data_IF_746743395245
#
_entry.id   IF_746743395245
#
_cell.length_a   1.000
_cell.length_b   1.000
_cell.length_c   1.000
_cell.angle_alpha   90.00
_cell.angle_beta   90.00
_cell.angle_gamma   90.00
#
_symmetry.space_group_name_H-M   'P 1'
#
loop_
_entity.id
_entity.type
_entity.pdbx_description
1 polymer ?
#
# COMPACT_ATOMS: atom_id res chain seq x y z
N UNK A 1 84.08 105.33 -43.69
CA UNK A 1 83.89 104.56 -45.09
C UNK A 1 82.30 104.24 -44.79
N UNK A 2 81.50 105.50 -45.66
CA UNK A 2 80.96 104.49 -47.00
C UNK A 2 79.68 103.54 -46.73
N UNK A 3 78.20 103.98 -46.64
CA UNK A 3 77.79 104.91 -48.01
C UNK A 3 76.00 104.36 -47.66
N UNK A 4 75.18 105.56 -47.33
CA UNK A 4 74.34 105.93 -48.31
C UNK A 4 73.31 105.27 -49.53
N UNK A 5 72.02 105.35 -48.88
CA UNK A 5 71.33 105.42 -49.87
C UNK A 5 69.50 105.09 -49.84
N UNK A 6 68.92 106.18 -49.11
CA UNK A 6 68.23 107.30 -50.53
C UNK A 6 66.84 106.66 -51.03
N UNK A 7 65.68 106.70 -50.84
CA UNK A 7 64.64 107.18 -52.12
C UNK A 7 63.61 106.43 -51.18
N UNK A 8 62.42 107.09 -51.24
CA UNK A 8 61.42 108.26 -51.58
C UNK A 8 59.93 107.91 -52.04
N UNK A 9 59.12 108.71 -51.45
CA UNK A 9 57.82 108.75 -51.87
C UNK A 9 56.79 107.83 -52.57
N UNK A 10 55.49 107.66 -52.31
CA UNK A 10 54.58 108.72 -51.73
C UNK A 10 52.96 107.41 -51.42
N UNK A 11 51.73 108.08 -50.96
CA UNK A 11 50.58 108.50 -51.54
C UNK A 11 49.74 106.94 -51.12
N UNK A 12 48.68 107.04 -50.23
CA UNK A 12 48.05 107.89 -50.64
C UNK A 12 46.80 107.40 -49.22
N UNK A 13 46.19 108.09 -48.33
CA UNK A 13 45.49 107.58 -47.00
C UNK A 13 43.88 107.25 -47.98
N UNK A 14 42.89 106.93 -46.96
CA UNK A 14 41.87 107.79 -46.26
C UNK A 14 41.29 107.75 -45.17
N UNK A 15 41.22 108.52 -44.33
CA UNK A 15 40.48 108.53 -42.91
C UNK A 15 39.07 108.16 -42.88
N UNK A 16 39.01 108.25 -41.74
CA UNK A 16 37.39 108.51 -41.44
C UNK A 16 37.02 107.43 -40.78
N UNK A 17 36.75 107.36 -39.39
CA UNK A 17 35.47 106.22 -38.35
C UNK A 17 35.37 106.73 -36.78
N UNK A 18 34.61 107.57 -36.31
CA UNK A 18 33.67 107.92 -35.63
C UNK A 18 34.16 106.24 -34.09
N UNK A 19 34.32 106.98 -32.65
CA UNK A 19 34.33 106.07 -32.07
C UNK A 19 32.57 105.47 -31.27
N UNK A 20 31.87 105.39 -32.11
CA UNK A 20 30.84 104.23 -32.07
C UNK A 20 30.43 103.11 -32.57
N UNK A 21 31.93 103.02 -33.33
CA UNK A 21 32.40 101.61 -33.64
C UNK A 21 32.84 100.48 -32.65
N UNK A 22 33.66 101.04 -31.91
CA UNK A 22 33.73 99.85 -30.54
C UNK A 22 33.05 99.92 -29.65
N UNK A 23 32.23 100.90 -29.24
CA UNK A 23 30.93 100.81 -28.76
C UNK A 23 30.00 99.59 -29.35
N UNK A 24 29.87 99.65 -30.58
CA UNK A 24 28.74 98.67 -30.96
C UNK A 24 29.58 97.24 -30.77
N UNK A 25 30.89 97.25 -31.24
CA UNK A 25 31.64 96.07 -31.13
C UNK A 25 31.86 95.42 -29.40
N UNK A 26 31.67 95.71 -28.56
CA UNK A 26 31.70 95.78 -26.84
C UNK A 26 30.53 94.87 -26.72
N UNK A 27 29.05 95.86 -27.42
CA UNK A 27 27.87 95.47 -27.09
C UNK A 27 27.38 94.22 -28.36
N UNK A 28 27.98 93.80 -29.30
CA UNK A 28 27.78 92.97 -29.81
C UNK A 28 28.83 91.41 -28.47
N UNK A 29 29.74 91.69 -27.94
CA UNK A 29 30.30 90.57 -27.52
C UNK A 29 29.64 90.22 -26.42
N UNK A 30 29.36 91.40 -25.62
CA UNK A 30 28.33 91.15 -24.59
C UNK A 30 26.59 90.68 -24.65
N UNK A 31 26.55 90.56 -26.12
CA UNK A 31 25.75 89.97 -26.32
C UNK A 31 25.60 88.72 -26.94
N UNK A 32 27.05 88.25 -27.84
CA UNK A 32 27.29 87.04 -27.96
C UNK A 32 27.73 86.03 -26.63
N UNK A 33 28.49 86.67 -25.86
CA UNK A 33 28.57 86.05 -24.19
C UNK A 33 27.20 85.62 -23.50
N UNK A 34 26.31 86.53 -23.32
CA UNK A 34 25.06 86.52 -22.94
C UNK A 34 25.00 85.03 -23.41
N UNK A 35 24.48 85.18 -25.14
CA UNK A 35 23.58 84.14 -26.01
C UNK A 35 24.25 82.73 -25.49
N UNK A 36 25.95 83.04 -25.03
CA UNK A 36 26.45 81.48 -25.29
C UNK A 36 26.32 81.15 -23.91
N UNK A 37 26.59 82.09 -23.04
CA UNK A 37 25.86 81.97 -21.05
C UNK A 37 24.50 80.89 -21.26
N UNK A 38 23.28 81.97 -22.34
CA UNK A 38 22.43 80.63 -22.28
C UNK A 38 22.10 79.61 -23.03
N UNK A 39 23.19 79.45 -23.99
CA UNK A 39 23.35 78.18 -24.39
C UNK A 39 23.55 77.22 -23.56
N UNK A 40 24.87 77.45 -23.33
CA UNK A 40 25.41 76.56 -22.23
C UNK A 40 24.80 76.12 -20.94
N UNK A 41 23.77 77.21 -20.54
CA UNK A 41 23.07 77.37 -19.16
C UNK A 41 21.75 76.20 -19.93
N UNK A 42 21.32 76.07 -20.90
CA UNK A 42 20.11 75.30 -21.75
C UNK A 42 21.06 73.97 -21.99
N UNK A 43 22.20 73.79 -22.66
CA UNK A 43 22.76 72.41 -22.74
C UNK A 43 23.43 71.63 -21.61
N UNK A 44 23.11 72.30 -20.44
CA UNK A 44 23.27 71.95 -18.86
C UNK A 44 22.24 71.49 -18.59
N UNK A 45 20.80 72.37 -18.65
CA UNK A 45 19.50 71.98 -18.44
C UNK A 45 19.60 70.55 -18.87
N UNK A 46 19.27 70.49 -20.17
CA UNK A 46 18.78 69.25 -21.20
C UNK A 46 19.64 68.32 -20.70
N UNK A 47 20.81 68.45 -21.02
CA UNK A 47 21.68 67.08 -20.17
C UNK A 47 21.32 66.50 -18.59
N UNK A 48 21.47 67.54 -17.72
CA UNK A 48 20.54 67.29 -16.50
C UNK A 48 19.21 66.52 -16.19
N UNK A 49 18.33 66.64 -17.04
CA UNK A 49 17.27 66.24 -17.30
C UNK A 49 16.88 65.26 -18.11
N UNK A 50 18.03 65.14 -19.41
CA UNK A 50 18.42 63.14 -19.61
C UNK A 50 19.20 62.48 -18.33
N UNK A 51 19.75 62.48 -17.74
CA UNK A 51 20.29 62.57 -16.83
C UNK A 51 19.04 61.55 -15.35
N UNK A 52 18.09 62.36 -15.37
CA UNK A 52 16.82 62.24 -14.72
C UNK A 52 16.51 61.44 -15.41
N UNK A 53 16.06 61.20 -16.38
CA UNK A 53 14.90 60.68 -17.14
C UNK A 53 15.88 59.35 -16.91
N UNK A 54 17.01 59.31 -17.41
CA UNK A 54 18.44 57.70 -17.83
C UNK A 54 17.94 57.22 -15.90
N UNK A 55 18.07 57.75 -14.91
CA UNK A 55 17.98 57.69 -13.54
C UNK A 55 16.68 56.92 -13.23
N UNK A 56 15.44 57.72 -13.41
CA UNK A 56 14.04 57.45 -13.63
C UNK A 56 14.00 55.94 -14.47
N UNK A 57 14.19 55.52 -15.27
CA UNK A 57 14.39 54.21 -16.00
C UNK A 57 15.02 53.39 -15.90
N UNK A 58 16.58 53.52 -15.17
CA UNK A 58 17.13 52.11 -14.45
C UNK A 58 16.46 51.59 -13.43
N UNK A 59 15.70 52.92 -12.70
CA UNK A 59 15.24 52.12 -11.26
C UNK A 59 13.53 51.32 -11.45
N UNK A 60 13.17 51.52 -12.25
CA UNK A 60 12.08 51.71 -13.16
C UNK A 60 12.30 49.61 -13.70
N UNK A 61 13.52 49.32 -14.81
CA UNK A 61 14.11 48.31 -15.00
C UNK A 61 14.58 47.42 -13.84
N UNK A 62 15.05 48.06 -13.03
CA UNK A 62 15.69 47.11 -11.65
C UNK A 62 14.64 46.54 -10.80
N UNK A 63 13.61 47.29 -10.79
CA UNK A 63 12.30 47.27 -10.10
C UNK A 63 11.77 46.18 -11.08
N UNK A 64 11.27 46.22 -12.92
CA UNK A 64 10.45 45.21 -13.37
C UNK A 64 11.49 43.85 -12.78
N UNK A 65 12.67 44.14 -12.92
CA UNK A 65 13.19 42.67 -13.11
C UNK A 65 13.37 42.13 -11.55
N UNK A 66 13.36 42.38 -11.25
CA UNK A 66 12.72 42.02 -8.92
C UNK A 66 12.11 41.23 -9.36
N UNK A 67 10.93 42.27 -9.78
CA UNK A 67 9.62 41.61 -9.96
C UNK A 67 9.43 40.13 -10.79
N UNK A 68 9.87 40.16 -12.12
CA UNK A 68 10.45 39.05 -12.98
C UNK A 68 11.14 37.64 -12.29
N UNK A 69 12.12 38.23 -11.26
CA UNK A 69 12.86 37.12 -10.73
C UNK A 69 12.16 36.37 -9.71
N UNK A 70 10.88 37.62 -9.07
CA UNK A 70 10.00 37.16 -7.44
C UNK A 70 9.26 35.95 -8.37
N UNK A 71 8.45 36.55 -9.49
CA UNK A 71 7.67 35.37 -10.51
C UNK A 71 8.56 34.50 -10.79
N UNK A 72 9.31 34.50 -11.18
CA UNK A 72 9.95 33.00 -11.51
C UNK A 72 10.53 32.23 -10.22
N UNK A 73 10.35 32.84 -8.88
CA UNK A 73 11.36 32.02 -7.93
C UNK A 73 10.00 31.29 -7.30
N UNK A 74 8.70 32.08 -7.51
CA UNK A 74 7.87 31.39 -6.92
C UNK A 74 7.17 30.46 -7.90
N UNK A 75 7.27 30.78 -9.04
CA UNK A 75 6.83 29.64 -10.16
C UNK A 75 7.60 28.26 -10.24
N UNK A 76 8.78 28.48 -9.83
CA UNK A 76 9.66 27.22 -9.46
C UNK A 76 9.59 26.53 -8.55
N UNK A 77 9.19 27.40 -6.73
CA UNK A 77 8.51 26.80 -5.77
C UNK A 77 7.76 25.81 -6.00
N UNK A 78 6.60 26.89 -6.99
CA UNK A 78 5.10 26.05 -7.14
C UNK A 78 4.87 24.54 -7.55
N UNK A 79 6.39 25.03 -8.86
CA UNK A 79 6.30 23.13 -9.65
C UNK A 79 7.15 22.32 -8.73
N UNK A 80 8.09 22.88 -7.71
CA UNK A 80 8.73 21.71 -7.10
C UNK A 80 7.42 20.77 -5.96
N UNK A 81 6.64 22.09 -5.35
CA UNK A 81 5.63 21.85 -4.60
C UNK A 81 4.41 20.89 -5.06
N UNK A 82 4.12 20.89 -6.12
CA UNK A 82 3.16 20.13 -7.17
C UNK A 82 3.69 18.93 -7.48
N UNK A 83 5.10 18.94 -7.96
CA UNK A 83 6.00 17.80 -7.67
C UNK A 83 5.66 16.49 -6.69
N UNK A 84 6.45 17.19 -5.59
CA UNK A 84 6.54 16.61 -4.02
C UNK A 84 4.79 16.23 -4.14
N UNK A 85 3.44 17.20 -4.20
CA UNK A 85 2.50 16.60 -3.64
C UNK A 85 1.58 15.61 -4.86
N UNK A 86 2.30 15.09 -5.71
CA UNK A 86 1.71 14.22 -6.75
C UNK A 86 2.91 13.48 -6.54
N UNK A 87 4.23 13.38 -5.99
CA UNK A 87 4.75 12.17 -5.96
C UNK A 87 4.02 11.35 -4.33
N UNK A 88 3.71 12.20 -3.37
CA UNK A 88 3.25 11.81 -1.99
C UNK A 88 1.45 11.38 -2.34
N UNK A 89 1.04 11.59 -3.00
CA UNK A 89 -0.36 10.96 -3.72
C UNK A 89 -0.23 10.07 -4.76
N UNK A 90 0.94 9.80 -5.72
CA UNK A 90 1.10 8.34 -6.17
C UNK A 90 1.81 7.47 -5.01
N UNK A 91 2.44 7.90 -3.96
CA UNK A 91 2.61 6.83 -2.80
C UNK A 91 1.15 6.13 -1.93
N UNK A 92 0.93 7.13 -1.97
CA UNK A 92 -0.54 7.11 -1.03
C UNK A 92 -2.08 6.26 -1.40
N UNK A 93 -1.40 6.16 -3.29
CA UNK A 93 -2.22 5.41 -3.88
C UNK A 93 -1.66 4.05 -4.53
N UNK A 94 -0.99 4.03 -4.28
CA UNK A 94 -0.39 2.68 -4.62
C UNK A 94 -0.30 1.65 -3.00
N UNK A 95 0.33 2.51 -1.89
CA UNK A 95 0.20 2.18 -0.55
C UNK A 95 -1.68 1.51 -0.03
N UNK A 96 -2.57 2.12 -0.82
CA UNK A 96 -3.74 1.42 -0.34
C UNK A 96 -4.26 0.65 -1.40
N UNK A 97 -3.63 0.43 -2.90
CA UNK A 97 -3.62 -0.42 -3.84
C UNK A 97 -3.53 -1.62 -3.24
N UNK A 98 -2.28 -1.93 -2.81
CA UNK A 98 -1.46 -2.68 -2.11
C UNK A 98 -2.32 -3.77 -0.75
N UNK A 99 -2.61 -2.76 0.21
CA UNK A 99 -3.47 -2.76 1.41
C UNK A 99 -4.48 -3.61 1.03
N UNK A 100 -5.23 -3.35 -0.11
CA UNK A 100 -6.56 -3.16 -0.80
C UNK A 100 -6.51 -5.23 -1.71
N UNK A 101 -5.09 -5.24 -1.88
CA UNK A 101 -4.74 -6.68 -2.80
C UNK A 101 -4.44 -7.46 -1.09
N UNK A 102 -4.25 -6.91 -0.18
CA UNK A 102 -3.99 -7.99 0.78
C UNK A 102 -4.49 -8.03 1.64
N UNK A 103 -5.65 -7.21 1.60
CA UNK A 103 -7.01 -7.50 2.51
C UNK A 103 -8.02 -8.71 1.45
N UNK A 104 -7.94 -8.82 0.06
CA UNK A 104 -8.70 -9.07 -0.78
C UNK A 104 -8.00 -10.76 -0.86
N UNK A 105 -6.94 -11.08 -1.08
CA UNK A 105 -6.23 -12.42 -0.73
C UNK A 105 -6.37 -12.83 1.05
N UNK A 106 -6.45 -12.44 1.75
CA UNK A 106 -6.54 -12.36 3.00
C UNK A 106 -8.26 -13.15 3.34
N UNK A 107 -9.24 -12.41 2.80
CA UNK A 107 -10.19 -12.59 2.48
C UNK A 107 -11.02 -13.98 1.82
N UNK A 108 -10.15 -13.60 0.46
CA UNK A 108 -10.12 -15.07 -0.24
C UNK A 108 -9.43 -16.40 0.32
N UNK A 109 -8.43 -16.38 1.07
CA UNK A 109 -7.98 -17.10 2.28
C UNK A 109 -9.04 -17.55 3.25
N UNK A 110 -9.42 -17.03 4.11
CA UNK A 110 -10.37 -17.21 4.73
C UNK A 110 -11.98 -17.79 4.61
N UNK A 111 -11.99 -17.44 3.24
CA UNK A 111 -13.43 -17.95 2.80
C UNK A 111 -12.92 -19.60 2.37
N UNK A 112 -11.30 -19.75 1.54
CA UNK A 112 -11.41 -20.94 1.47
C UNK A 112 -10.82 -22.12 2.88
N UNK A 113 -10.40 -21.82 3.72
CA UNK A 113 -10.20 -22.19 5.06
C UNK A 113 -11.69 -22.56 5.24
N UNK A 114 -12.85 -21.54 5.38
CA UNK A 114 -14.06 -21.65 5.68
C UNK A 114 -14.87 -22.99 5.21
N UNK A 115 -14.43 -23.33 3.69
CA UNK A 115 -15.05 -24.05 2.85
C UNK A 115 -14.28 -25.41 3.29
N UNK A 116 -13.56 -25.50 3.42
CA UNK A 116 -12.55 -26.76 3.90
C UNK A 116 -12.93 -27.44 4.94
N UNK A 117 -12.72 -26.79 6.34
CA UNK A 117 -13.56 -27.02 7.34
C UNK A 117 -15.38 -27.29 7.30
N UNK A 118 -16.11 -26.80 6.57
CA UNK A 118 -17.35 -27.01 6.42
C UNK A 118 -17.53 -28.33 5.57
N UNK A 119 -16.86 -28.65 4.61
CA UNK A 119 -16.41 -29.66 4.37
C UNK A 119 -15.95 -31.11 5.19
N UNK A 120 -14.83 -30.94 5.42
CA UNK A 120 -14.30 -31.87 6.39
C UNK A 120 -15.74 -32.14 7.92
N UNK A 121 -16.55 -31.20 8.25
CA UNK A 121 -17.61 -31.21 9.11
C UNK A 121 -18.46 -31.70 9.03
N UNK A 122 -19.38 -31.47 7.33
CA UNK A 122 -20.08 -32.49 6.50
C UNK A 122 -19.57 -33.82 6.51
N UNK A 123 -18.09 -34.36 5.73
CA UNK A 123 -17.78 -35.83 6.09
C UNK A 123 -17.50 -36.20 7.25
N UNK A 124 -17.71 -35.90 8.01
CA UNK A 124 -17.25 -36.22 9.66
C UNK A 124 -18.79 -36.60 10.45
N UNK A 125 -19.72 -35.90 9.59
CA UNK A 125 -21.04 -35.94 10.10
C UNK A 125 -21.20 -37.09 8.94
N UNK A 126 -21.12 -37.37 8.29
CA UNK A 126 -21.72 -38.67 6.95
C UNK A 126 -20.74 -39.79 7.80
N UNK A 127 -19.80 -39.60 8.26
CA UNK A 127 -19.06 -40.85 8.51
C UNK A 127 -20.02 -41.51 9.82
N UNK A 128 -20.13 -40.45 11.14
CA UNK A 128 -20.69 -40.81 12.04
C UNK A 128 -22.05 -41.11 11.88
N UNK A 129 -22.71 -40.67 11.22
CA UNK A 129 -23.93 -41.02 10.60
C UNK A 129 -24.45 -42.85 10.81
N UNK A 130 -22.85 -42.59 9.50
CA UNK A 130 -22.83 -44.22 8.62
C UNK A 130 -22.54 -45.28 9.78
N UNK A 131 -21.72 -44.61 11.00
CA UNK A 131 -20.99 -45.85 11.87
C UNK A 131 -22.23 -46.36 12.66
N UNK A 132 -23.12 -44.99 13.31
CA UNK A 132 -24.19 -45.04 14.08
C UNK A 132 -25.44 -45.62 13.48
N UNK A 133 -25.80 -46.38 11.98
CA UNK A 133 -26.67 -46.58 11.42
C UNK A 133 -26.14 -48.25 11.02
N UNK A 134 -25.00 -48.61 11.23
CA UNK A 134 -24.57 -49.60 11.37
C UNK A 134 -24.48 -50.80 12.55
N UNK A 135 -24.35 -49.81 13.56
CA UNK A 135 -24.28 -49.92 15.04
C UNK A 135 -25.83 -50.26 15.20
N UNK A 136 -27.01 -49.51 14.95
CA UNK A 136 -28.11 -49.85 15.07
C UNK A 136 -28.81 -51.05 14.91
N UNK A 137 -28.21 -51.53 12.87
CA UNK A 137 -28.44 -52.43 12.44
C UNK A 137 -27.75 -53.52 12.93
N UNK A 138 -26.34 -53.89 13.46
CA UNK A 138 -26.12 -55.07 14.22
C UNK A 138 -26.93 -54.93 15.26
N UNK A 139 -27.09 -54.27 16.63
CA UNK A 139 -27.83 -53.85 17.74
C UNK A 139 -29.30 -54.53 17.41
N UNK A 140 -30.24 -54.89 16.18
CA UNK A 140 -31.57 -54.93 15.66
C UNK A 140 -30.93 -56.45 15.35
N UNK A 141 -30.44 -57.03 14.56
CA UNK A 141 -29.96 -58.33 14.38
C UNK A 141 -29.48 -58.71 14.93
N UNK A 142 -28.68 -58.48 15.84
CA UNK A 142 -28.40 -59.54 17.32
C UNK A 142 -29.35 -60.04 18.01
N UNK A 143 -29.86 -58.41 18.40
CA UNK A 143 -31.38 -58.87 19.75
C UNK A 143 -32.37 -59.96 19.08
N UNK A 144 -32.67 -60.17 17.70
CA UNK A 144 -32.94 -61.05 17.37
C UNK A 144 -33.05 -62.58 18.12
N UNK A 145 -31.60 -62.99 18.32
CA UNK A 145 -31.29 -63.47 18.43
C UNK A 145 -30.74 -63.54 20.66
N UNK A 146 -30.68 -62.90 20.85
CA UNK A 146 -30.02 -63.06 22.32
C UNK A 146 -30.60 -61.41 22.37
N UNK A 147 -30.43 -61.11 24.12
CA UNK A 147 -30.25 -59.93 24.64
C UNK A 147 -29.32 -59.34 24.20
N UNK A 148 -29.39 -58.05 23.34
CA UNK A 148 -28.31 -56.75 22.91
C UNK A 148 -28.59 -55.64 23.31
N UNK A 149 -27.66 -54.98 24.16
CA UNK A 149 -27.49 -53.70 24.55
C UNK A 149 -26.49 -53.06 24.41
N UNK A 150 -26.41 -51.72 23.68
CA UNK A 150 -25.75 -50.90 23.98
C UNK A 150 -25.05 -50.02 24.85
N UNK A 151 -23.93 -50.44 25.54
CA UNK A 151 -22.76 -49.76 26.75
C UNK A 151 -21.59 -48.85 25.95
N UNK A 152 -21.08 -47.98 26.98
CA UNK A 152 -19.50 -47.40 26.86
C UNK A 152 -18.59 -48.21 26.34
N UNK A 153 -18.69 -49.50 26.44
CA UNK A 153 -17.89 -50.63 25.77
C UNK A 153 -18.04 -50.83 24.41
N UNK A 154 -18.87 -50.52 23.98
CA UNK A 154 -19.75 -51.17 22.55
C UNK A 154 -20.81 -51.84 22.76
N UNK A 155 -21.16 -52.64 21.97
CA UNK A 155 -22.43 -53.72 21.94
C UNK A 155 -22.21 -54.38 22.60
N UNK A 156 -23.04 -54.85 23.34
CA UNK A 156 -23.20 -56.50 24.32
C UNK A 156 -23.85 -56.87 24.22
N UNK A 157 -23.74 -58.18 23.88
CA UNK A 157 -24.95 -58.94 23.86
C UNK A 157 -24.63 -60.26 24.70
N UNK A 158 -25.54 -60.49 25.39
CA UNK A 158 -25.67 -61.64 26.52
C UNK A 158 -26.46 -62.88 26.48
N UNK A 159 -25.80 -64.18 25.81
CA UNK A 159 -26.31 -65.18 25.43
C UNK A 159 -27.59 -66.13 26.27
N UNK A 160 -27.42 -65.50 27.50
CA UNK A 160 -28.37 -65.84 28.66
C UNK A 160 -28.16 -67.89 29.01
N UNK A 161 -28.29 -67.92 30.56
CA UNK A 161 -28.56 -69.06 31.16
C UNK A 161 -28.62 -69.93 30.30
N UNK A 162 -29.92 -70.26 29.46
CA UNK A 162 -30.71 -71.25 28.92
C UNK A 162 -29.61 -72.20 27.63
N UNK A 163 -28.30 -71.40 27.05
CA UNK A 163 -27.63 -71.72 25.89
C UNK A 163 -26.19 -71.62 26.13
N UNK A 164 -25.73 -72.23 25.73
CA UNK A 164 -24.09 -72.43 25.57
C UNK A 164 -23.85 -72.97 27.48
N UNK A 165 -24.28 -74.03 28.17
CA UNK A 165 -24.27 -74.83 28.70
C UNK A 165 -23.02 -76.02 28.72
N UNK A 166 -21.94 -75.94 29.06
CA UNK A 166 -21.36 -77.04 29.26
C UNK A 166 -21.69 -78.18 30.21
N UNK A 167 -21.59 -79.49 29.95
CA UNK A 167 -20.94 -80.45 30.82
C UNK A 167 -20.28 -80.44 31.63
N UNK A 168 -20.28 -81.37 32.86
CA UNK A 168 -19.08 -80.94 33.68
C UNK A 168 -17.60 -81.33 33.47
N UNK A 169 -16.85 -80.94 33.49
CA UNK A 169 -15.57 -80.60 32.81
C UNK A 169 -14.98 -80.94 30.92
N UNK A 170 -16.24 -80.48 30.53
CA UNK A 170 -16.27 -80.37 28.93
C UNK A 170 -16.18 -78.72 28.45
N UNK A 171 -15.73 -79.00 27.06
CA UNK A 171 -16.05 -77.52 26.39
C UNK A 171 -16.73 -77.56 25.12
N UNK A 172 -17.43 -79.24 24.79
CA UNK A 172 -18.07 -79.63 23.71
C UNK A 172 -19.09 -78.88 23.85
N UNK A 173 -20.30 -77.81 22.99
CA UNK A 173 -20.75 -77.69 22.37
C UNK A 173 -22.02 -78.11 21.99
N UNK A 174 -22.94 -78.35 22.35
CA UNK A 174 -24.09 -78.54 21.99
C UNK A 174 -24.92 -78.44 20.48
N UNK A 175 -25.28 -79.72 19.93
CA UNK A 175 -25.87 -79.15 18.41
C UNK A 175 -26.55 -77.78 18.16
N UNK A 176 -27.79 -77.56 18.91
CA UNK A 176 -28.24 -76.61 19.38
C UNK A 176 -27.59 -74.71 19.32
N UNK A 177 -26.10 -74.95 20.33
CA UNK A 177 -25.51 -74.19 20.56
C UNK A 177 -24.75 -73.76 19.81
N UNK A 178 -24.29 -74.52 18.86
CA UNK A 178 -23.37 -74.66 17.52
C UNK A 178 -24.14 -73.91 16.24
N UNK A 179 -25.78 -74.21 16.15
CA UNK A 179 -26.39 -73.09 15.54
C UNK A 179 -26.75 -72.28 15.93
N UNK A 180 -27.04 -71.51 16.96
CA UNK A 180 -27.16 -70.40 17.60
C UNK A 180 -26.16 -69.06 17.31
N UNK A 181 -24.56 -69.87 17.31
CA UNK A 181 -23.32 -69.49 17.54
C UNK A 181 -22.98 -69.06 15.74
N UNK A 182 -23.42 -69.73 14.95
CA UNK A 182 -23.29 -70.24 13.61
C UNK A 182 -24.12 -68.52 12.90
N UNK A 183 -25.48 -68.35 13.53
CA UNK A 183 -26.20 -67.39 13.17
C UNK A 183 -25.54 -66.28 14.03
N UNK A 184 -25.07 -66.11 15.12
CA UNK A 184 -24.22 -64.66 15.23
C UNK A 184 -23.39 -64.56 14.31
N UNK A 185 -22.53 -65.57 14.16
CA UNK A 185 -21.03 -65.31 13.16
C UNK A 185 -21.94 -64.94 11.82
N UNK A 186 -22.40 -65.57 11.61
CA UNK A 186 -23.24 -65.44 9.98
C UNK A 186 -23.83 -63.38 9.74
N UNK A 187 -23.82 -62.84 11.24
CA UNK A 187 -24.79 -61.44 10.98
C UNK A 187 -23.73 -60.58 11.47
N UNK A 188 -22.24 -60.76 12.29
CA UNK A 188 -21.00 -60.60 12.00
C UNK A 188 -20.22 -60.27 11.35
N UNK A 189 -20.28 -61.37 10.57
CA UNK A 189 -19.67 -61.53 9.00
C UNK A 189 -20.00 -60.54 8.08
N UNK A 190 -21.38 -60.06 7.96
CA UNK A 190 -21.76 -58.70 6.89
C UNK A 190 -21.56 -57.52 7.44
N UNK A 191 -20.79 -57.08 8.37
CA UNK A 191 -19.99 -56.05 8.72
C UNK A 191 -18.42 -56.01 9.14
N UNK A 192 -17.80 -54.67 8.93
CA UNK A 192 -16.35 -55.03 9.11
C UNK A 192 -15.81 -53.80 10.00
N UNK A 193 -14.15 -54.04 10.58
CA UNK A 193 -14.01 -52.75 11.17
C UNK A 193 -14.49 -52.95 13.36
N UNK A 194 -14.60 -54.04 13.56
CA UNK A 194 -14.78 -54.52 14.18
C UNK A 194 -14.18 -55.19 15.61
N UNK A 195 -13.83 -55.20 16.82
CA UNK A 195 -13.16 -56.52 17.59
C UNK A 195 -14.36 -57.15 18.91
N UNK A 196 -14.67 -58.41 18.38
CA UNK A 196 -15.12 -59.02 19.13
C UNK A 196 -14.29 -59.50 20.37
N UNK A 197 -15.07 -59.73 21.30
CA UNK A 197 -14.27 -60.02 22.73
C UNK A 197 -15.43 -61.12 22.88
N UNK A 198 -15.21 -62.23 23.63
CA UNK A 198 -16.08 -63.76 24.24
C UNK A 198 -15.66 -63.67 25.84
N UNK A 199 -16.52 -63.27 26.83
CA UNK A 199 -16.47 -63.83 27.85
C UNK A 199 -17.01 -64.82 28.64
N UNK A 200 -16.18 -65.83 28.74
CA UNK A 200 -17.31 -66.91 30.08
C UNK A 200 -17.25 -66.64 31.39
N UNK A 201 -18.31 -66.82 32.22
CA UNK A 201 -18.17 -67.25 33.55
C UNK A 201 -18.43 -68.11 34.06
N UNK A 202 -17.67 -68.75 35.13
CA UNK A 202 -17.91 -70.26 35.72
C UNK A 202 -18.75 -69.97 37.23
N UNK A 203 -19.83 -70.72 37.86
CA UNK A 203 -20.19 -70.83 38.82
C UNK A 203 -18.90 -71.31 40.34
N UNK A 204 -19.75 -70.56 41.47
CA UNK A 204 -18.25 -70.45 42.06
C UNK A 204 -18.08 -72.31 42.78
N UNK A 205 -18.13 -73.13 41.92
CA UNK A 205 -18.15 -74.62 42.41
C UNK A 205 -17.36 -75.46 42.06
N UNK A 206 -15.98 -75.15 42.58
CA UNK A 206 -14.45 -75.66 43.01
C UNK A 206 -13.39 -74.96 43.24
N UNK A 207 -12.23 -74.88 43.24
CA UNK A 207 -11.15 -74.41 43.31
C UNK A 207 -10.90 -73.40 42.56
N UNK A 208 -10.64 -71.59 43.02
CA UNK A 208 -10.33 -70.42 42.24
C UNK A 208 -9.40 -70.62 40.88
N UNK A 209 -8.40 -72.00 41.34
CA UNK A 209 -7.00 -72.30 40.48
C UNK A 209 -7.84 -73.64 39.33
N UNK A 210 -8.67 -73.66 39.48
CA UNK A 210 -9.65 -74.71 38.83
C UNK A 210 -10.53 -74.09 37.50
N UNK A 211 -11.05 -72.82 38.36
CA UNK A 211 -12.10 -71.89 37.46
C UNK A 211 -11.39 -71.03 37.01
N UNK A 212 -10.04 -70.75 37.10
CA UNK A 212 -9.11 -69.52 36.05
C UNK A 212 -8.50 -70.33 35.17
N UNK A 213 -8.41 -71.48 35.14
CA UNK A 213 -7.24 -72.13 34.42
C UNK A 213 -5.80 -72.03 35.07
#
# INVERSE_FOLDING_TARGET
>A
MTSLSLRSAETREPARGSGKGLGVLVAILFVAVAGLGLLAYQFLQRTRAVERQLASVSVKTDEATALARQATDRAVAAEAAARTAAEARRLAETQTADARQQADAALQEASRARETAARSQVEADAIRKKAEAEVNRLEAALGQIAETRHTALGLVMNLGSDHLKFEFDKAELRPEDRELLSRVAGILMTSHDYTVSVNGHTDDVGSEAYNQG
#
